data_IF_302752422469
#
_entry.id   IF_302752422469
#
_cell.length_a   1.000
_cell.length_b   1.000
_cell.length_c   1.000
_cell.angle_alpha   90.00
_cell.angle_beta   90.00
_cell.angle_gamma   90.00
#
_symmetry.space_group_name_H-M   'P 1'
#
loop_
_entity.id
_entity.type
_entity.pdbx_description
1 polymer ?
#
# COMPACT_ATOMS: atom_id res chain seq x y z
N UNK A 1 1.70 -15.96 -11.83
CA UNK A 1 2.47 -15.91 -10.70
C UNK A 1 3.19 -14.23 -10.47
N UNK A 2 3.35 -13.74 -11.92
CA UNK A 2 4.22 -12.42 -11.69
C UNK A 2 3.51 -11.12 -11.73
N UNK A 3 1.58 -11.23 -11.75
CA UNK A 3 0.80 -10.28 -10.94
C UNK A 3 0.80 -10.72 -9.67
N UNK A 4 0.99 -11.29 -9.02
CA UNK A 4 0.57 -11.63 -7.47
C UNK A 4 2.36 -10.66 -6.82
N UNK A 5 3.46 -10.97 -7.75
CA UNK A 5 4.50 -10.27 -7.52
C UNK A 5 4.44 -9.08 -7.26
N UNK A 6 3.90 -8.66 -8.45
CA UNK A 6 4.31 -7.28 -9.12
C UNK A 6 3.08 -6.33 -7.81
N UNK A 7 1.80 -6.93 -7.35
CA UNK A 7 0.76 -6.37 -6.52
C UNK A 7 1.53 -6.80 -5.10
N UNK A 8 2.41 -7.89 -5.06
CA UNK A 8 2.99 -7.48 -3.39
C UNK A 8 3.99 -6.35 -3.41
N UNK A 9 4.82 -6.43 -4.59
CA UNK A 9 5.98 -5.06 -4.80
C UNK A 9 4.97 -3.96 -3.89
N UNK A 10 3.48 -3.31 -5.22
CA UNK A 10 3.62 -2.26 -4.81
C UNK A 10 2.68 -1.68 -3.83
N UNK A 11 1.81 -2.81 -3.44
CA UNK A 11 1.00 -2.44 -1.97
C UNK A 11 1.90 -2.68 -0.52
N UNK A 12 3.50 -3.57 -0.51
CA UNK A 12 5.09 -2.92 -0.24
C UNK A 12 4.98 -1.40 0.09
N UNK A 13 5.26 -0.72 -1.33
CA UNK A 13 5.48 0.68 -1.20
C UNK A 13 4.18 1.67 -1.04
N UNK A 14 3.50 1.07 -1.11
CA UNK A 14 2.14 1.71 -0.72
C UNK A 14 1.68 1.63 0.99
N UNK A 15 2.25 0.51 1.47
CA UNK A 15 2.08 0.70 2.82
C UNK A 15 3.76 1.16 3.69
N UNK A 16 4.96 1.55 2.79
CA UNK A 16 6.17 2.27 3.12
C UNK A 16 6.24 3.72 3.02
N UNK A 17 5.00 4.14 2.07
CA UNK A 17 4.53 5.66 2.24
C UNK A 17 3.94 6.00 3.24
N UNK A 18 2.77 5.44 4.22
CA UNK A 18 2.52 5.77 5.29
C UNK A 18 3.58 5.70 6.35
N UNK A 19 4.46 4.54 6.78
CA UNK A 19 5.93 4.76 7.53
C UNK A 19 6.54 5.73 7.09
N UNK A 20 6.87 6.06 6.16
CA UNK A 20 7.40 7.54 5.69
C UNK A 20 6.82 8.87 6.36
N UNK A 21 5.78 8.63 5.85
CA UNK A 21 4.63 10.22 6.55
C UNK A 21 4.70 9.81 8.26
N UNK A 22 4.73 8.90 8.34
CA UNK A 22 4.62 8.69 10.17
C UNK A 22 5.91 9.38 10.63
N UNK A 23 7.09 8.99 10.19
CA UNK A 23 8.67 9.12 10.55
C UNK A 23 8.37 10.82 9.91
N UNK A 24 8.00 11.67 9.48
CA UNK A 24 8.30 13.20 8.59
C UNK A 24 7.71 13.66 10.07
N UNK A 25 5.96 13.16 10.42
CA UNK A 25 5.44 13.87 11.19
C UNK A 25 5.05 13.60 12.56
N UNK A 26 6.45 12.58 12.84
CA UNK A 26 6.52 12.26 14.23
C UNK A 26 5.30 12.00 15.11
N UNK A 27 4.05 11.94 14.31
CA UNK A 27 2.59 11.17 15.33
C UNK A 27 2.18 9.75 14.24
N UNK A 28 1.26 9.33 14.61
CA UNK A 28 0.89 8.67 14.28
C UNK A 28 -0.11 8.60 12.49
N UNK A 29 0.45 7.43 11.09
CA UNK A 29 0.03 7.81 9.84
C UNK A 29 -1.36 8.07 9.58
N UNK A 30 -1.69 7.43 11.03
CA UNK A 30 -3.45 8.06 10.88
C UNK A 30 -3.57 9.95 10.80
N UNK A 31 -2.94 10.33 11.29
CA UNK A 31 -2.83 11.75 11.05
C UNK A 31 -3.50 12.63 9.73
N UNK A 32 -4.89 12.51 9.18
CA UNK A 32 -4.62 13.10 7.71
C UNK A 32 -5.22 14.52 8.21
N UNK A 33 -4.74 14.88 8.79
CA UNK A 33 -5.06 16.99 9.24
C UNK A 33 -3.93 17.50 8.11
N UNK A 34 -4.18 17.94 7.46
CA UNK A 34 -3.51 18.56 6.26
C UNK A 34 -2.86 17.36 5.41
N UNK A 35 -3.00 16.59 5.19
CA UNK A 35 -2.49 15.30 4.35
C UNK A 35 -3.10 15.19 2.84
N UNK A 36 -4.17 16.23 2.74
CA UNK A 36 -4.19 16.49 0.88
C UNK A 36 -3.55 15.77 -0.28
N UNK A 37 -2.60 16.17 -0.12
CA UNK A 37 -1.48 15.58 -1.11
C UNK A 37 -1.24 13.45 -0.72
N UNK A 38 -1.43 13.49 -0.07
CA UNK A 38 -0.94 12.43 0.85
C UNK A 38 -1.94 11.16 0.28
N UNK A 39 -3.33 11.68 1.30
CA UNK A 39 -4.54 11.16 0.28
C UNK A 39 -4.54 11.09 -1.02
N UNK A 40 -4.52 11.97 -1.77
CA UNK A 40 -4.49 11.70 -3.52
C UNK A 40 -3.77 10.80 -4.00
N UNK A 41 -2.19 10.80 -3.88
CA UNK A 41 -1.23 9.93 -3.80
C UNK A 41 -2.06 8.48 -3.86
N UNK A 42 -2.37 8.13 -2.52
CA UNK A 42 -2.79 6.70 -1.90
C UNK A 42 -3.96 6.46 -2.94
N UNK A 43 -4.94 7.38 -3.23
CA UNK A 43 -5.88 6.83 -3.73
C UNK A 43 -5.81 6.92 -5.35
N UNK A 44 -4.45 7.76 -5.88
CA UNK A 44 -4.10 7.39 -7.69
C UNK A 44 -3.09 5.88 -7.03
N UNK A 45 -2.67 5.60 -6.57
CA UNK A 45 -2.12 3.87 -6.38
C UNK A 45 -2.79 2.98 -6.44
N UNK A 46 -3.87 2.99 -5.16
CA UNK A 46 -5.10 1.81 -5.31
C UNK A 46 -5.66 1.75 -6.75
N UNK A 47 -6.30 2.87 -6.86
CA UNK A 47 -6.89 3.48 -8.26
C UNK A 47 -6.29 2.69 -9.73
N UNK A 48 -5.17 3.25 -9.67
CA UNK A 48 -4.14 2.41 -10.85
C UNK A 48 -3.94 1.29 -10.93
N UNK A 49 -3.45 0.81 -9.25
CA UNK A 49 -3.50 -0.83 -9.29
C UNK A 49 -4.53 -1.69 -9.52
N UNK A 50 -5.51 -1.42 -9.37
CA UNK A 50 -6.69 -2.21 -9.61
C UNK A 50 -6.84 -1.98 -11.23
N UNK A 51 -6.53 -0.41 -11.89
CA UNK A 51 -7.03 -0.65 -13.21
C UNK A 51 -5.36 -1.49 -13.86
N UNK A 52 -4.54 -1.69 -13.22
CA UNK A 52 -3.31 -2.47 -13.94
C UNK A 52 -3.87 -3.57 -14.23
N UNK A 53 -3.97 -4.47 -12.87
CA UNK A 53 -4.29 -5.59 -12.67
C UNK A 53 -5.39 -6.26 -13.51
N UNK A 54 -6.44 -5.39 -13.52
CA UNK A 54 -7.59 -6.08 -14.38
C UNK A 54 -7.50 -5.25 -15.82
N UNK A 55 -7.36 -4.66 -16.27
CA UNK A 55 -6.93 -4.01 -17.77
C UNK A 55 -5.36 -4.28 -18.13
N UNK A 56 -4.55 -4.43 -17.75
CA UNK A 56 -3.30 -4.61 -18.24
C UNK A 56 -2.72 -5.67 -19.41
N UNK A 57 -3.52 -6.89 -18.66
CA UNK A 57 -3.02 -7.80 -19.88
C UNK A 57 -1.41 -8.53 -19.76
N UNK A 58 -1.40 -8.48 -20.97
CA UNK A 58 -0.26 -8.79 -21.67
C UNK A 58 1.17 -7.75 -21.40
N UNK A 59 0.67 -5.93 -21.80
CA UNK A 59 1.33 -5.55 -21.83
C UNK A 59 2.17 -5.65 -20.16
N UNK A 60 2.03 -5.67 -19.66
CA UNK A 60 2.45 -5.71 -18.02
C UNK A 60 2.74 -6.99 -17.46
N UNK A 61 2.48 -8.18 -18.47
CA UNK A 61 2.45 -9.62 -18.26
C UNK A 61 1.85 -10.12 -16.64
N UNK A 62 0.21 -9.34 -16.71
CA UNK A 62 -0.28 -9.52 -15.27
C UNK A 62 -1.86 -10.33 -15.86
N UNK A 63 -2.31 -11.06 -14.53
CA UNK A 63 -3.76 -11.42 -14.84
C UNK A 63 -4.44 -11.23 -13.95
N UNK A 64 -5.64 -11.37 -14.04
CA UNK A 64 -6.80 -10.30 -13.17
C UNK A 64 -6.78 -11.09 -11.65
N UNK A 65 -6.42 -10.94 -10.89
CA UNK A 65 -6.28 -11.67 -9.58
C UNK A 65 -7.86 -12.03 -8.78
N UNK A 66 -8.02 -12.82 -7.99
CA UNK A 66 -9.28 -13.11 -7.58
C UNK A 66 -9.35 -12.45 -6.56
N UNK A 67 -10.91 -11.79 -5.92
CA UNK A 67 -10.65 -10.82 -4.97
C UNK A 67 -10.21 -11.45 -3.53
N UNK A 68 -9.89 -12.92 -3.04
CA UNK A 68 -9.30 -13.40 -1.90
C UNK A 68 -7.94 -13.25 -2.21
N UNK A 69 -7.27 -13.32 -3.39
CA UNK A 69 -5.94 -12.56 -3.68
C UNK A 69 -5.74 -11.32 -3.13
N UNK A 70 -6.65 -10.47 -3.74
CA UNK A 70 -6.16 -8.92 -3.26
C UNK A 70 -6.24 -8.64 -1.58
N UNK A 71 -7.25 -9.74 -0.88
CA UNK A 71 -7.11 -9.62 -0.05
C UNK A 71 -6.37 -10.31 1.00
N UNK A 72 -5.88 -11.20 0.89
CA UNK A 72 -4.79 -12.07 1.23
C UNK A 72 -3.30 -11.20 0.77
N UNK A 73 -3.10 -10.48 -0.25
CA UNK A 73 -1.99 -9.59 -0.22
C UNK A 73 -2.15 -8.34 0.35
N UNK A 74 -3.33 -7.66 0.57
CA UNK A 74 -3.50 -6.54 1.34
C UNK A 74 -3.11 -6.88 2.42
N UNK A 75 -3.92 -8.24 3.08
CA UNK A 75 -3.61 -8.71 4.59
C UNK A 75 -1.88 -8.46 5.18
N UNK A 76 -1.28 -9.66 4.31
CA UNK A 76 0.16 -10.07 4.54
C UNK A 76 1.18 -8.71 4.23
N UNK A 77 0.88 -7.93 3.15
CA UNK A 77 1.96 -6.17 3.43
C UNK A 77 1.46 -5.89 4.04
N UNK A 78 0.65 -5.59 4.63
CA UNK A 78 0.23 -4.77 5.68
C UNK A 78 0.85 -4.54 7.06
N UNK A 79 1.40 -6.02 7.20
CA UNK A 79 2.24 -6.18 9.06
C UNK A 79 3.36 -4.90 8.63
N UNK A 80 4.24 -4.62 7.21
CA UNK A 80 5.31 -3.72 7.40
C UNK A 80 4.64 -2.02 8.03
N UNK A 81 3.64 -1.94 8.08
CA UNK A 81 3.14 -0.91 8.76
C UNK A 81 3.18 -0.41 9.93
N UNK A 82 2.43 -1.82 10.49
CA UNK A 82 2.21 -1.71 12.02
C UNK A 82 3.59 -1.92 12.70
N UNK A 83 5.18 -2.80 11.91
CA UNK A 83 6.10 -2.71 12.69
C UNK A 83 6.63 -1.30 13.15
N UNK A 84 6.22 -0.12 12.14
CA UNK A 84 6.89 1.39 12.61
C UNK A 84 5.84 2.22 13.55
N UNK A 85 4.72 1.92 13.53
CA UNK A 85 3.58 2.59 14.47
C UNK A 85 3.62 1.82 15.66
N UNK A 86 4.02 0.36 15.51
CA UNK A 86 4.33 -0.57 17.18
C UNK A 86 5.43 0.37 17.70
N UNK A 87 6.56 0.48 17.06
CA UNK A 87 7.69 1.14 17.55
C UNK A 87 7.55 2.72 18.26
N UNK A 88 6.60 3.53 17.31
CA UNK A 88 6.46 4.67 17.48
C UNK A 88 5.61 4.75 19.11
N UNK A 89 4.62 3.46 19.47
CA UNK A 89 3.63 3.26 20.85
C UNK A 89 4.77 3.14 21.54
N UNK A 90 5.77 2.32 21.60
CA UNK A 90 6.65 1.74 22.38
C UNK A 90 7.67 2.85 22.40
N UNK A 91 7.78 3.88 21.79
CA UNK A 91 9.11 5.46 22.21
C UNK A 91 8.02 6.65 23.00
N UNK A 92 7.01 6.08 23.38
CA UNK A 92 5.74 7.52 24.05
C UNK A 92 5.90 6.53 25.49
#
# INVERSE_FOLDING_TARGET
EISCFFSIFVFLQFWNMFNARSFDTGQSALHFKGAGSFVAIAAVIAAGQWFIVTFGGEMFSVTPLALMDWVIIIAATSVVWWVIDLAHLFRK
#
